data_IF_921508094481
#
_entry.id   IF_921508094481
#
_cell.length_a   1.000
_cell.length_b   1.000
_cell.length_c   1.000
_cell.angle_alpha   90.00
_cell.angle_beta   90.00
_cell.angle_gamma   90.00
#
_symmetry.space_group_name_H-M   'P 1'
#
loop_
_entity.id
_entity.type
_entity.pdbx_description
1 polymer ?
#
# COMPACT_ATOMS: atom_id res chain seq x y z
N UNK A 1 9.89 19.29 -2.81
CA UNK A 1 8.15 19.20 -2.76
C UNK A 1 8.07 20.19 -1.57
N UNK A 2 7.31 20.64 -1.25
CA UNK A 2 6.70 22.09 -0.43
C UNK A 2 6.27 20.51 1.09
N UNK A 3 6.71 20.82 2.10
CA UNK A 3 6.62 20.35 3.57
C UNK A 3 4.76 19.55 3.59
N UNK A 4 4.16 20.75 3.07
CA UNK A 4 2.72 20.18 3.56
C UNK A 4 2.34 19.07 1.89
N UNK A 5 2.76 18.96 1.18
CA UNK A 5 2.88 18.15 0.01
C UNK A 5 3.44 16.95 0.04
N UNK A 6 4.60 16.56 0.67
CA UNK A 6 5.14 15.31 1.12
C UNK A 6 4.06 15.00 2.54
N UNK A 7 3.33 15.55 3.16
CA UNK A 7 2.57 14.82 4.11
C UNK A 7 1.22 14.64 3.33
N UNK A 8 0.60 15.30 2.76
CA UNK A 8 -0.44 15.02 1.28
C UNK A 8 -0.29 13.53 1.21
N UNK A 9 0.95 13.30 0.35
CA UNK A 9 1.27 12.17 -0.60
C UNK A 9 1.48 11.53 0.35
N UNK A 10 2.22 10.96 1.30
CA UNK A 10 2.28 10.03 2.41
C UNK A 10 0.82 9.59 2.95
N UNK A 11 0.25 10.70 3.62
CA UNK A 11 -1.64 10.27 4.23
C UNK A 11 -1.86 9.66 3.22
N UNK A 12 -2.35 10.27 2.16
CA UNK A 12 -3.13 9.73 1.04
C UNK A 12 -2.46 8.47 0.58
N UNK A 13 -1.18 8.09 0.15
CA UNK A 13 -0.82 6.63 -0.19
C UNK A 13 -0.95 6.11 0.75
N UNK A 14 -0.79 5.96 2.13
CA UNK A 14 -1.00 5.60 3.55
C UNK A 14 -2.18 5.14 3.50
N UNK A 15 -3.43 5.79 3.40
CA UNK A 15 -4.58 5.58 3.96
C UNK A 15 -5.02 4.43 2.59
N UNK A 16 -4.45 4.87 1.15
CA UNK A 16 -5.08 3.87 0.38
C UNK A 16 -4.68 2.49 0.57
N UNK A 17 -3.67 2.15 0.62
CA UNK A 17 -2.54 0.99 0.99
C UNK A 17 -3.28 0.16 2.07
N UNK A 18 -3.68 1.28 3.22
CA UNK A 18 -4.15 0.16 4.78
C UNK A 18 -5.47 -0.06 4.54
N UNK A 19 -5.84 0.74 3.51
CA UNK A 19 -7.93 0.23 3.41
C UNK A 19 -7.79 -0.54 2.47
N UNK A 20 -7.00 -1.32 1.34
CA UNK A 20 -7.22 -1.53 0.66
C UNK A 20 -6.45 -3.34 1.11
N UNK A 21 -5.23 -3.28 1.92
CA UNK A 21 -4.60 -4.22 2.50
C UNK A 21 -5.86 -5.26 3.46
N UNK A 22 -6.46 -4.30 4.68
CA UNK A 22 -7.16 -4.58 5.30
C UNK A 22 -8.53 -5.22 4.79
N UNK A 23 -9.26 -4.52 4.05
CA UNK A 23 -10.15 -4.64 3.25
C UNK A 23 -10.31 -6.15 2.32
N UNK A 24 -9.30 -5.98 1.76
CA UNK A 24 -8.62 -7.43 0.74
C UNK A 24 -8.64 -8.59 1.31
N UNK A 25 -7.96 -7.91 3.01
CA UNK A 25 -7.65 -9.40 4.14
C UNK A 25 -9.31 -9.79 4.46
N UNK A 26 -10.07 -9.05 4.81
CA UNK A 26 -10.99 -9.17 5.51
C UNK A 26 -11.85 -10.33 4.06
N UNK A 27 -12.28 -10.19 3.31
CA UNK A 27 -12.81 -10.53 1.86
C UNK A 27 -12.04 -11.55 0.96
N UNK A 28 -11.07 -11.81 1.46
CA UNK A 28 -10.47 -13.04 0.82
C UNK A 28 -10.76 -14.19 1.87
N UNK A 29 -11.63 -14.12 3.08
CA UNK A 29 -12.14 -15.03 3.88
C UNK A 29 -13.03 -15.17 3.79
N UNK A 30 -13.86 -14.45 3.10
CA UNK A 30 -15.22 -14.90 3.01
C UNK A 30 -15.33 -15.97 1.65
N UNK A 31 -15.85 -16.98 1.93
CA UNK A 31 -15.97 -18.21 1.33
C UNK A 31 -16.19 -19.56 1.95
N UNK A 32 -16.99 -20.18 1.97
CA UNK A 32 -16.53 -21.48 2.46
C UNK A 32 -15.55 -22.14 1.67
N UNK A 33 -14.98 -22.79 3.44
CA UNK A 33 -13.71 -23.20 3.33
C UNK A 33 -12.55 -22.67 2.87
N UNK A 34 -12.68 -21.32 2.71
CA UNK A 34 -11.81 -19.88 2.66
C UNK A 34 -10.88 -19.75 4.11
N UNK A 35 -9.47 -19.41 3.70
CA UNK A 35 -9.06 -19.00 4.97
C UNK A 35 -8.18 -17.44 4.49
N UNK A 36 -8.00 -16.34 5.34
CA UNK A 36 -7.63 -15.03 5.20
C UNK A 36 -6.76 -15.21 4.72
N UNK A 37 -6.46 -14.23 3.51
CA UNK A 37 -4.97 -14.25 2.60
C UNK A 37 -4.10 -13.17 3.23
N UNK A 38 -3.49 -13.72 4.35
CA UNK A 38 -2.09 -12.72 5.15
C UNK A 38 -1.40 -12.14 4.46
N UNK A 39 -0.69 -12.60 2.93
CA UNK A 39 -0.02 -11.95 2.28
C UNK A 39 -0.67 -10.70 1.39
N UNK A 40 -1.90 -10.25 1.84
CA UNK A 40 -2.71 -8.98 1.56
C UNK A 40 -2.06 -7.87 2.23
N UNK A 41 -1.77 -8.13 3.87
CA UNK A 41 -1.29 -7.48 4.57
C UNK A 41 0.55 -7.19 4.26
N UNK A 42 1.03 -8.14 3.82
CA UNK A 42 2.36 -7.26 3.04
C UNK A 42 2.54 -6.10 2.71
N UNK A 43 1.76 -5.56 1.76
CA UNK A 43 1.52 -4.92 1.37
C UNK A 43 1.56 -3.08 1.98
N UNK A 44 0.65 -3.53 3.24
CA UNK A 44 0.73 -2.69 4.31
C UNK A 44 2.43 -2.23 5.17
N UNK A 45 2.71 -3.23 5.06
CA UNK A 45 4.33 -3.62 5.21
C UNK A 45 4.88 -2.83 4.51
N UNK A 46 5.30 -3.36 3.45
CA UNK A 46 6.18 -2.04 2.46
C UNK A 46 5.64 -1.37 2.56
N UNK A 47 4.26 -0.30 2.42
CA UNK A 47 4.24 0.53 2.61
C UNK A 47 4.79 1.59 3.96
N UNK A 48 4.82 0.60 5.40
CA UNK A 48 5.40 1.19 6.09
C UNK A 48 6.86 0.91 6.27
N UNK A 49 7.43 0.17 5.65
CA UNK A 49 9.26 0.00 5.33
C UNK A 49 9.58 1.47 4.45
N UNK A 50 8.74 1.64 3.35
CA UNK A 50 8.89 3.20 2.75
C UNK A 50 8.41 4.12 3.37
N UNK A 51 7.58 4.50 4.29
CA UNK A 51 7.88 5.65 5.41
C UNK A 51 8.60 5.52 6.06
N UNK A 52 9.06 4.15 6.79
CA UNK A 52 10.43 4.49 7.76
C UNK A 52 11.74 5.11 7.03
N UNK A 53 11.95 4.60 5.95
CA UNK A 53 13.06 4.76 4.98
C UNK A 53 13.28 6.39 4.27
N UNK A 54 11.69 6.92 4.29
CA UNK A 54 11.88 8.48 3.32
C UNK A 54 12.18 9.25 4.97
N UNK A 55 12.33 9.20 6.51
CA UNK A 55 12.78 9.84 7.23
C UNK A 55 13.77 10.36 7.62
N UNK A 56 15.30 9.24 6.98
CA UNK A 56 16.09 9.75 6.86
C UNK A 56 16.61 10.37 5.53
N UNK A 57 17.34 11.02 5.53
CA UNK A 57 17.36 12.66 4.66
C UNK A 57 18.55 11.80 3.61
N UNK A 58 18.71 10.62 3.81
CA UNK A 58 19.68 10.03 2.67
C UNK A 58 19.07 9.30 1.66
N UNK A 59 17.99 8.26 2.54
CA UNK A 59 16.88 7.82 1.98
C UNK A 59 15.73 7.59 1.54
N UNK A 60 15.66 9.22 1.57
CA UNK A 60 14.44 9.84 1.50
C UNK A 60 13.41 9.62 0.24
N UNK A 61 14.47 9.84 -0.82
CA UNK A 61 13.67 9.27 -2.42
C UNK A 61 13.31 8.13 -2.82
N UNK A 62 14.62 6.91 -2.34
CA UNK A 62 13.89 5.44 -2.26
C UNK A 62 12.87 5.02 -1.25
N UNK A 63 12.74 6.29 -0.04
CA UNK A 63 11.56 5.58 0.64
C UNK A 63 10.27 6.01 0.45
N UNK A 64 10.11 7.07 -0.41
CA UNK A 64 9.10 7.60 -1.46
C UNK A 64 8.50 6.73 -2.68
N UNK A 65 9.77 6.60 -3.37
CA UNK A 65 9.57 4.85 -4.50
C UNK A 65 8.65 4.20 -4.14
N UNK A 66 9.65 3.62 -3.05
CA UNK A 66 8.94 2.19 -2.09
C UNK A 66 7.70 2.37 -1.16
N UNK A 67 7.15 3.44 -1.44
CA UNK A 67 5.72 3.73 -0.73
C UNK A 67 5.10 4.05 -1.98
N UNK A 68 5.37 3.84 -3.14
CA UNK A 68 4.27 3.85 -4.31
C UNK A 68 4.21 2.28 -4.85
N UNK A 69 5.17 1.53 -4.54
CA UNK A 69 5.20 0.01 -4.58
C UNK A 69 4.03 -0.53 -4.67
N UNK A 70 3.64 -0.42 -3.18
CA UNK A 70 1.86 -1.29 -3.00
C UNK A 70 1.03 -0.40 -3.78
N UNK A 71 0.72 1.19 -4.05
CA UNK A 71 -0.38 1.64 -5.11
C UNK A 71 -0.44 1.01 -5.97
N UNK A 72 0.74 0.53 -6.73
CA UNK A 72 0.88 0.63 -8.11
C UNK A 72 0.07 -0.88 -7.95
N UNK A 73 0.98 -2.32 -7.37
CA UNK A 73 0.07 -3.69 -7.24
C UNK A 73 -1.13 -3.59 -7.12
N UNK A 74 -1.74 -2.46 -6.28
CA UNK A 74 -3.34 -2.43 -5.80
C UNK A 74 -4.00 -1.89 -7.40
N UNK A 75 -3.56 -0.82 -7.80
CA UNK A 75 -4.15 -0.15 -8.92
C UNK A 75 -3.93 -1.31 -10.42
N UNK A 76 -3.27 -2.30 -10.48
CA UNK A 76 -2.86 -3.09 -11.32
C UNK A 76 -3.94 -4.06 -10.88
N UNK A 77 -3.93 -4.60 -10.14
CA UNK A 77 -5.27 -5.67 -9.98
C UNK A 77 -6.55 -5.18 -10.00
N UNK A 78 -6.85 -4.18 -9.91
CA UNK A 78 -8.12 -3.23 -9.82
C UNK A 78 -8.32 -3.18 -11.37
N UNK A 79 -7.44 -2.82 -12.53
CA UNK A 79 -7.20 -2.75 -13.86
C UNK A 79 -7.83 -3.83 -14.47
N UNK A 80 -6.81 -4.98 -13.83
CA UNK A 80 -7.08 -6.62 -14.69
C UNK A 80 -8.38 -7.58 -14.29
N UNK A 81 -8.70 -7.05 -12.82
CA UNK A 81 -10.51 -7.79 -12.59
C UNK A 81 -11.55 -6.78 -13.43
N UNK A 82 -10.99 -5.47 -13.76
CA UNK A 82 -11.97 -4.82 -14.15
C UNK A 82 -12.20 -4.64 -16.04
N UNK A 83 -11.14 -5.55 -16.06
CA UNK A 83 -10.95 -5.98 -17.58
C UNK A 83 -11.37 -7.37 -18.30
N UNK A 84 -11.16 -8.52 -16.75
CA UNK A 84 -12.07 -9.46 -17.16
C UNK A 84 -13.40 -9.40 -17.03
#
# INVERSE_FOLDING_TARGET
MKRLMWIAVNLLTGLFVTINSVAGYAISGIGEGSSPNIKILGLAAVWMIGFALQLKKKLRAIGLISTFIPVVVILYVYIKVSMM
#
